data_IF_884033078444
#
_entry.id   IF_884033078444
#
_cell.length_a   1.000
_cell.length_b   1.000
_cell.length_c   1.000
_cell.angle_alpha   90.00
_cell.angle_beta   90.00
_cell.angle_gamma   90.00
#
_symmetry.space_group_name_H-M   'P 1'
#
loop_
_entity.id
_entity.type
_entity.pdbx_description
1 polymer ?
#
# COMPACT_ATOMS: atom_id res chain seq x y z
N UNK A 1 -5.40 15.13 3.43
CA UNK A 1 -3.64 14.89 3.17
C UNK A 1 -4.60 13.83 1.88
N UNK A 2 -5.20 13.13 1.94
CA UNK A 2 -5.17 11.76 0.76
C UNK A 2 -5.35 12.33 -0.77
N UNK A 3 -6.23 14.06 -0.54
CA UNK A 3 -6.11 14.34 -1.68
C UNK A 3 -5.49 15.26 -2.41
N UNK A 4 -4.00 15.22 -1.62
CA UNK A 4 -2.87 16.08 -1.72
C UNK A 4 -2.04 15.13 -2.24
N UNK A 5 -1.87 13.76 -1.61
CA UNK A 5 -1.38 12.46 -2.12
C UNK A 5 -2.00 12.04 -3.39
N UNK A 6 -3.37 12.05 -3.75
CA UNK A 6 -3.56 11.71 -4.91
C UNK A 6 -3.24 12.56 -6.37
N UNK A 7 -2.81 13.71 -5.78
CA UNK A 7 -2.51 14.89 -6.85
C UNK A 7 -0.62 14.50 -7.24
N UNK A 8 -0.35 13.47 -6.31
CA UNK A 8 1.18 13.60 -6.43
C UNK A 8 1.11 12.73 -7.63
N UNK A 9 2.71 13.51 -8.55
CA UNK A 9 2.88 12.74 -9.99
C UNK A 9 3.55 11.53 -9.96
N UNK A 10 4.70 11.35 -9.08
CA UNK A 10 4.98 9.86 -9.19
C UNK A 10 3.61 9.05 -8.36
N UNK A 11 3.07 9.51 -7.54
CA UNK A 11 1.73 8.38 -7.27
C UNK A 11 0.46 8.26 -8.76
N UNK A 12 0.61 9.29 -9.04
CA UNK A 12 0.25 9.04 -10.89
C UNK A 12 0.79 7.68 -11.61
N UNK A 13 2.28 8.22 -11.61
CA UNK A 13 3.09 7.63 -12.15
C UNK A 13 2.87 5.82 -12.27
N UNK A 14 2.90 5.97 -10.79
CA UNK A 14 3.17 4.46 -10.51
C UNK A 14 1.33 3.57 -10.82
N UNK A 15 0.08 3.96 -10.44
CA UNK A 15 -1.07 3.64 -11.13
C UNK A 15 -1.47 3.78 -12.50
N UNK A 16 -0.66 4.59 -13.22
CA UNK A 16 -0.82 4.54 -14.80
C UNK A 16 -2.01 5.65 -15.45
N UNK A 17 -2.64 6.33 -14.14
CA UNK A 17 -3.63 7.48 -14.26
C UNK A 17 -3.11 8.68 -14.00
N UNK A 18 -2.99 9.70 -15.49
CA UNK A 18 -2.68 10.92 -15.15
C UNK A 18 -3.47 11.80 -14.47
N UNK A 19 -4.44 11.81 -14.46
CA UNK A 19 -5.93 12.74 -13.71
C UNK A 19 -6.24 11.53 -12.62
N UNK A 20 -7.02 12.13 -11.60
CA UNK A 20 -7.33 11.46 -10.54
C UNK A 20 -9.16 11.30 -11.44
N UNK A 21 -9.16 9.79 -10.73
CA UNK A 21 -10.63 8.91 -10.49
C UNK A 21 -11.77 9.78 -10.46
N UNK A 22 -12.91 10.30 -11.23
CA UNK A 22 -13.87 10.80 -10.83
C UNK A 22 -14.97 10.02 -9.77
N UNK A 23 -14.43 8.58 -9.42
CA UNK A 23 -15.21 8.03 -7.98
C UNK A 23 -14.45 7.76 -6.93
N UNK A 24 -13.49 8.30 -6.88
CA UNK A 24 -12.68 8.96 -5.69
C UNK A 24 -11.59 6.74 -5.70
N UNK A 25 -11.63 6.24 -6.80
CA UNK A 25 -11.21 5.17 -6.61
C UNK A 25 -9.84 5.15 -5.94
N UNK A 26 -8.77 6.14 -6.78
CA UNK A 26 -7.59 6.08 -6.21
C UNK A 26 -7.31 6.39 -4.55
N UNK A 27 -8.77 7.20 -3.74
CA UNK A 27 -8.19 7.79 -2.74
C UNK A 27 -8.45 6.70 -1.63
N UNK A 28 -10.08 5.53 -2.14
CA UNK A 28 -9.89 4.22 -1.84
C UNK A 28 -8.74 3.27 -1.37
N UNK A 29 -8.28 3.48 -2.55
CA UNK A 29 -6.26 2.67 -2.14
C UNK A 29 -5.31 3.33 -1.59
N UNK A 30 -5.38 4.73 -1.17
CA UNK A 30 -4.49 5.58 -0.46
C UNK A 30 -4.83 5.39 1.12
N UNK A 31 -5.98 5.12 1.19
CA UNK A 31 -6.68 4.79 2.76
C UNK A 31 -6.69 3.70 3.19
N UNK A 32 -6.90 2.70 2.01
CA UNK A 32 -6.43 0.92 2.65
C UNK A 32 -5.11 1.31 2.74
N UNK A 33 -4.13 1.97 2.06
CA UNK A 33 -2.99 1.28 2.16
C UNK A 33 -2.34 1.83 3.78
N UNK A 34 -2.67 3.56 4.36
CA UNK A 34 -2.39 3.64 5.51
C UNK A 34 -2.95 3.55 6.77
N UNK A 35 -4.28 3.08 6.38
CA UNK A 35 -4.98 2.23 7.01
C UNK A 35 -4.64 0.98 7.66
N UNK A 36 -4.61 0.34 6.93
CA UNK A 36 -3.64 -1.45 7.06
C UNK A 36 -1.92 -1.44 7.83
N UNK A 37 -1.56 0.04 7.67
CA UNK A 37 -0.22 0.05 7.88
C UNK A 37 -0.32 0.65 9.17
N UNK A 38 -1.29 1.39 9.58
CA UNK A 38 -1.37 2.39 11.09
C UNK A 38 -2.30 1.24 12.22
N UNK A 39 -3.07 0.39 11.82
CA UNK A 39 -4.28 -0.52 12.12
C UNK A 39 -4.47 -1.85 11.43
N UNK A 40 -3.73 -2.43 10.61
CA UNK A 40 -3.80 -3.25 10.32
C UNK A 40 -3.72 -4.54 10.75
N UNK A 41 -3.27 -4.84 12.31
CA UNK A 41 -3.21 -5.58 13.17
C UNK A 41 -5.16 -5.40 13.25
N UNK A 42 -6.19 -4.28 13.70
CA UNK A 42 -7.10 -5.01 13.87
C UNK A 42 -8.18 -5.17 12.29
N UNK A 43 -7.27 -5.50 11.51
CA UNK A 43 -8.21 -5.89 9.96
C UNK A 43 -8.94 -7.02 10.06
N UNK A 44 -10.47 -6.96 9.76
CA UNK A 44 -11.40 -7.79 9.53
C UNK A 44 -11.84 -7.63 8.56
N UNK A 45 -12.12 -8.94 7.36
CA UNK A 45 -13.09 -8.75 6.53
C UNK A 45 -14.32 -7.89 6.78
N UNK A 46 -15.24 -7.21 5.82
CA UNK A 46 -14.45 -6.82 4.68
C UNK A 46 -13.62 -5.55 4.52
N UNK A 47 -13.47 -5.22 3.39
CA UNK A 47 -12.15 -4.24 3.25
C UNK A 47 -13.24 -2.89 3.51
N UNK A 48 -13.99 -2.80 2.80
CA UNK A 48 -15.06 -1.30 3.08
C UNK A 48 -15.48 -1.28 4.67
N UNK A 49 -15.65 -1.77 5.33
CA UNK A 49 -16.01 -2.19 7.08
C UNK A 49 -14.65 -1.63 7.64
N UNK A 50 -13.59 -2.44 7.41
CA UNK A 50 -12.50 -1.41 8.01
C UNK A 50 -12.27 -0.38 7.75
N UNK A 51 -12.13 0.00 5.95
CA UNK A 51 -11.97 1.67 5.72
C UNK A 51 -12.72 2.58 6.58
N UNK A 52 -14.03 1.87 6.96
CA UNK A 52 -15.17 2.96 7.79
C UNK A 52 -15.17 2.83 8.92
N UNK A 53 -14.32 1.54 9.56
CA UNK A 53 -13.68 1.94 10.77
C UNK A 53 -12.83 2.74 10.92
N UNK A 54 -12.05 2.31 10.36
CA UNK A 54 -10.69 3.14 10.53
C UNK A 54 -10.53 5.12 10.13
N UNK A 55 -11.63 4.89 9.13
CA UNK A 55 -11.92 6.47 8.87
C UNK A 55 -12.37 7.33 10.04
N UNK A 56 -13.37 6.68 10.84
CA UNK A 56 -13.96 7.00 12.64
C UNK A 56 -12.76 7.16 12.81
N UNK A 57 -12.10 6.06 13.33
CA UNK A 57 -10.94 6.28 14.16
C UNK A 57 -10.28 7.77 14.01
N UNK A 58 -9.43 7.63 12.93
CA UNK A 58 -9.12 8.90 12.32
C UNK A 58 -8.79 10.14 12.81
N UNK A 59 -10.74 10.39 12.80
CA UNK A 59 -10.50 11.51 13.21
C UNK A 59 -10.50 12.16 14.33
N UNK A 60 -10.10 10.64 15.98
CA UNK A 60 -9.19 10.68 17.17
C UNK A 60 -7.88 10.72 17.30
N UNK A 61 -7.26 10.93 15.80
CA UNK A 61 -5.53 10.57 15.67
C UNK A 61 -4.87 11.60 15.66
N UNK A 62 -3.94 11.82 16.44
CA UNK A 62 -3.30 13.37 16.31
C UNK A 62 -2.87 13.75 15.20
N UNK A 63 -2.74 15.77 14.92
CA UNK A 63 -2.06 16.11 14.66
C UNK A 63 -0.97 15.45 13.42
N UNK A 64 0.02 15.54 14.40
CA UNK A 64 1.16 15.11 14.08
C UNK A 64 1.25 13.40 13.43
N UNK A 65 0.79 12.63 13.81
CA UNK A 65 0.52 11.43 13.61
C UNK A 65 -0.09 11.59 11.99
N UNK A 66 -1.14 12.09 11.71
CA UNK A 66 -1.74 12.65 10.59
C UNK A 66 -0.61 13.33 9.50
N UNK A 67 0.21 14.10 10.28
CA UNK A 67 1.20 14.67 9.32
C UNK A 67 2.52 13.39 9.06
N UNK A 68 2.78 12.73 9.44
CA UNK A 68 3.46 11.22 9.47
C UNK A 68 3.16 10.87 8.43
N UNK A 69 1.70 10.11 8.36
CA UNK A 69 1.24 9.65 7.51
C UNK A 69 1.34 10.15 6.28
N UNK A 70 1.33 11.21 6.09
CA UNK A 70 1.48 12.16 4.79
C UNK A 70 2.67 12.61 4.37
N UNK A 71 3.76 12.34 5.09
CA UNK A 71 5.22 12.48 4.89
C UNK A 71 5.65 10.52 4.18
N UNK A 72 5.25 9.71 4.89
CA UNK A 72 5.54 8.09 4.45
C UNK A 72 4.73 7.91 3.02
N UNK A 73 3.83 8.36 2.64
CA UNK A 73 4.33 9.01 1.33
C UNK A 73 4.82 8.97 0.48
N UNK A 74 5.30 10.31 0.93
CA UNK A 74 6.43 11.12 0.30
C UNK A 74 7.51 10.16 0.19
N UNK A 75 8.01 9.45 2.08
CA UNK A 75 9.02 8.81 1.52
C UNK A 75 8.85 7.39 0.41
N UNK A 76 7.66 6.94 0.39
CA UNK A 76 7.32 5.49 -0.30
C UNK A 76 7.60 6.18 -1.62
N UNK A 77 7.09 6.82 -2.40
CA UNK A 77 7.05 7.34 -3.89
C UNK A 77 9.19 7.69 -3.89
N UNK A 78 9.40 8.16 -2.72
CA UNK A 78 11.20 8.24 -2.92
C UNK A 78 11.62 7.10 -3.05
N UNK A 79 11.30 5.97 -2.44
CA UNK A 79 11.73 4.59 -2.12
C UNK A 79 11.33 3.87 -3.54
N UNK A 80 10.16 4.45 -4.34
CA UNK A 80 9.87 3.53 -5.46
C UNK A 80 10.10 4.36 -6.48
N UNK A 81 11.26 5.14 -6.13
CA UNK A 81 11.93 6.18 -7.78
C UNK A 81 11.72 5.82 -8.89
N UNK A 82 12.69 4.60 -8.98
CA UNK A 82 13.00 3.91 -10.10
C UNK A 82 11.77 2.73 -11.05
N UNK A 83 10.41 2.79 -10.12
CA UNK A 83 9.54 1.95 -10.58
C UNK A 83 8.44 2.82 -10.98
N UNK A 84 7.31 2.18 -11.94
CA UNK A 84 6.59 2.62 -13.34
C UNK A 84 5.38 1.58 -12.96
N UNK A 85 4.48 1.88 -13.73
CA UNK A 85 3.33 1.47 -13.57
C UNK A 85 3.06 0.11 -14.05
N UNK A 86 3.90 -0.58 -15.33
CA UNK A 86 4.25 -1.49 -15.52
C UNK A 86 4.36 -2.66 -14.16
N UNK A 87 5.46 -2.23 -12.95
CA UNK A 87 6.34 -2.96 -12.21
C UNK A 87 5.09 -3.21 -10.58
N UNK A 88 3.56 -2.38 -10.77
CA UNK A 88 2.46 -2.57 -10.24
C UNK A 88 1.48 -3.43 -11.14
N UNK A 89 1.46 -3.86 -12.10
CA UNK A 89 0.51 -3.99 -12.81
C UNK A 89 0.44 -5.77 -12.60
N UNK A 90 -1.26 -5.86 -13.46
CA UNK A 90 -1.31 -7.27 -12.88
C UNK A 90 -0.65 -7.94 -14.50
N UNK A 91 0.15 -9.06 -14.38
CA UNK A 91 0.65 -9.74 -15.65
C UNK A 91 -0.70 -9.88 -16.78
N UNK A 92 -0.78 -9.44 -17.83
CA UNK A 92 -1.64 -9.80 -19.00
C UNK A 92 -2.36 -8.69 -19.04
N UNK A 93 -2.90 -8.52 -17.76
CA UNK A 93 -4.42 -7.52 -18.28
C UNK A 93 -3.61 -5.69 -18.65
N UNK A 94 -2.28 -5.68 -17.74
CA UNK A 94 -1.89 -4.28 -17.42
C UNK A 94 -2.71 -3.51 -16.61
N UNK A 95 -3.42 -3.94 -16.05
CA UNK A 95 -4.54 -3.03 -14.54
C UNK A 95 -3.59 -3.28 -13.66
N UNK A 96 -3.90 -1.68 -12.36
CA UNK A 96 -2.85 -1.96 -11.24
C UNK A 96 -3.25 -2.52 -10.52
N UNK A 97 -2.61 -3.85 -9.36
CA UNK A 97 -2.91 -4.49 -8.95
C UNK A 97 -2.61 -3.86 -7.80
N UNK A 98 -4.11 -3.53 -6.55
CA UNK A 98 -3.90 -3.00 -5.72
C UNK A 98 -3.47 -3.98 -4.65
N UNK A 99 -3.62 -5.20 -4.82
CA UNK A 99 -2.82 -6.53 -3.84
C UNK A 99 -1.45 -6.78 -3.64
N UNK A 100 -0.86 -6.15 -5.09
CA UNK A 100 0.81 -6.37 -4.50
C UNK A 100 1.15 -4.64 -3.79
N UNK A 101 -0.01 -3.55 -4.42
CA UNK A 101 0.55 -2.03 -3.88
C UNK A 101 0.10 -2.04 -2.50
N UNK A 102 -0.64 -2.69 -2.06
CA UNK A 102 -0.98 -2.65 -0.68
C UNK A 102 0.11 -3.32 0.30
N UNK A 103 0.50 -4.52 -0.05
CA UNK A 103 1.76 -5.09 0.75
C UNK A 103 2.77 -4.35 0.64
N UNK A 104 3.10 -4.39 -0.53
CA UNK A 104 4.60 -3.26 -0.55
C UNK A 104 4.68 -2.45 0.40
N UNK A 105 3.78 -1.06 0.00
CA UNK A 105 3.12 0.02 0.76
C UNK A 105 3.61 -0.32 2.20
N UNK A 106 2.96 -1.24 2.72
CA UNK A 106 3.02 -2.08 4.33
C UNK A 106 3.85 -2.61 4.70
N UNK A 107 4.76 -3.48 3.87
CA UNK A 107 5.94 -3.55 4.17
C UNK A 107 7.14 -3.08 4.39
N UNK A 108 7.03 -1.75 3.85
CA UNK A 108 7.94 -0.82 3.77
C UNK A 108 7.58 0.28 4.49
N UNK A 109 6.79 0.59 4.93
CA UNK A 109 6.10 1.71 5.78
C UNK A 109 6.12 1.42 6.76
N UNK A 110 5.73 0.10 7.23
CA UNK A 110 5.13 -0.25 8.57
C UNK A 110 6.62 -0.06 10.32
N UNK A 111 7.41 -0.18 9.51
CA UNK A 111 8.75 0.17 11.09
C UNK A 111 8.40 1.50 10.85
N UNK A 112 8.53 1.82 9.49
CA UNK A 112 8.80 3.66 9.73
C UNK A 112 7.89 4.53 10.83
N UNK A 113 6.40 3.59 10.27
CA UNK A 113 5.11 4.25 10.95
C UNK A 113 5.14 4.10 12.42
N UNK A 114 5.84 2.67 12.79
CA UNK A 114 6.10 2.30 14.36
C UNK A 114 6.90 3.54 15.09
N UNK A 115 7.67 3.66 14.31
CA UNK A 115 8.79 4.25 15.26
C UNK A 115 9.05 5.74 14.57
N UNK A 116 7.91 5.95 14.40
CA UNK A 116 7.83 7.60 13.97
C UNK A 116 8.66 8.40 13.26
N UNK A 117 8.94 7.52 12.42
CA UNK A 117 10.50 8.09 11.56
C UNK A 117 10.22 7.90 9.83
N UNK A 118 10.96 8.06 8.75
CA UNK A 118 10.57 7.87 7.96
C UNK A 118 11.73 6.94 6.70
N UNK A 119 12.40 6.61 7.40
CA UNK A 119 13.02 5.42 7.00
C UNK A 119 12.00 3.94 6.56
N UNK A 120 12.44 4.40 4.80
CA UNK A 120 11.61 3.73 4.38
C UNK A 120 12.11 3.06 3.12
N UNK A 121 12.75 1.31 3.57
CA UNK A 121 13.80 1.14 2.33
C UNK A 121 13.67 1.36 0.66
N UNK A 122 14.64 1.58 -0.36
CA UNK A 122 14.32 1.93 -1.51
C UNK A 122 13.98 0.43 -2.15
N UNK A 123 13.25 -0.02 -2.95
CA UNK A 123 13.38 -0.99 -3.83
C UNK A 123 12.80 -0.86 -5.44
N UNK A 124 13.20 -1.83 -5.88
CA UNK A 124 13.50 -1.19 -7.62
C UNK A 124 12.15 -2.87 -8.55
N UNK A 125 12.43 -2.88 -9.64
CA UNK A 125 11.86 -3.51 -10.59
C UNK A 125 12.08 -4.89 -10.26
N UNK A 126 13.02 -5.50 -9.50
CA UNK A 126 13.60 -6.94 -9.70
C UNK A 126 13.08 -7.30 -8.10
N UNK A 127 13.16 -6.39 -6.94
CA UNK A 127 12.32 -6.84 -5.92
C UNK A 127 10.43 -7.23 -6.11
N UNK A 128 9.70 -6.18 -7.28
CA UNK A 128 9.03 -6.63 -7.31
C UNK A 128 8.31 -8.00 -8.25
N UNK A 129 9.48 -7.72 -9.18
CA UNK A 129 9.08 -9.12 -10.19
C UNK A 129 9.88 -10.49 -8.99
N UNK A 130 10.31 -10.72 -8.11
CA UNK A 130 10.57 -11.24 -7.29
C UNK A 130 9.48 -11.67 -6.27
N UNK A 131 8.68 -10.75 -5.90
CA UNK A 131 7.40 -10.49 -4.86
C UNK A 131 6.07 -11.56 -5.92
N UNK A 132 6.07 -10.68 -7.23
CA UNK A 132 5.06 -11.28 -7.92
C UNK A 132 5.59 -12.71 -8.38
N UNK A 133 6.45 -13.46 -8.39
CA UNK A 133 7.05 -14.90 -8.27
C UNK A 133 6.94 -15.82 -7.15
N UNK A 134 7.08 -14.93 -6.14
CA UNK A 134 6.59 -15.48 -4.72
C UNK A 134 5.20 -16.71 -4.76
N UNK A 135 5.55 -17.56 -4.46
CA UNK A 135 4.21 -18.84 -5.05
C UNK A 135 3.58 -18.58 -3.56
N UNK A 136 3.59 -18.24 -2.52
CA UNK A 136 2.86 -18.06 -1.23
C UNK A 136 2.00 -16.77 -1.81
N UNK A 137 2.62 -15.26 -2.30
CA UNK A 137 1.90 -14.35 -2.50
C UNK A 137 1.25 -14.70 -3.37
N UNK A 138 1.41 -15.45 -4.82
CA UNK A 138 0.34 -15.34 -5.79
C UNK A 138 -0.59 -16.24 -5.68
N UNK A 139 -0.61 -17.64 -4.09
CA UNK A 139 -1.85 -17.79 -3.86
C UNK A 139 -2.77 -17.23 -2.98
N UNK A 140 -2.18 -16.18 -2.36
CA UNK A 140 -2.95 -15.56 -1.72
C UNK A 140 -3.38 -14.01 -2.39
N UNK A 141 -3.48 -13.99 -4.16
CA UNK A 141 -4.15 -13.12 -4.82
C UNK A 141 -4.64 -13.37 -5.67
N UNK A 142 -5.18 -15.05 -6.01
CA UNK A 142 -6.18 -15.77 -6.65
C UNK A 142 -7.59 -15.70 -6.20
N UNK A 143 -7.95 -15.85 -4.81
CA UNK A 143 -9.01 -16.29 -4.40
C UNK A 143 -9.08 -15.36 -3.49
N UNK A 144 -10.74 -14.82 -3.11
CA UNK A 144 -10.82 -14.09 -1.43
C UNK A 144 -9.77 -13.15 -0.76
N UNK A 145 -9.45 -12.52 -2.27
CA UNK A 145 -8.01 -11.22 -1.30
C UNK A 145 -8.12 -10.27 -0.80
N UNK A 146 -9.97 -10.20 -0.57
CA UNK A 146 -9.99 -9.48 1.11
C UNK A 146 -10.24 -10.07 2.16
N UNK A 147 -9.81 -10.98 2.28
CA UNK A 147 -9.48 -11.97 3.81
C UNK A 147 -8.99 -11.54 4.03
N UNK A 148 -8.72 -11.59 5.58
CA UNK A 148 -7.95 -11.34 6.52
C UNK A 148 -6.86 -12.06 6.30
N UNK A 149 -7.16 -13.21 6.38
CA UNK A 149 -5.85 -14.42 6.25
C UNK A 149 -4.80 -13.74 5.22
N UNK A 150 -5.16 -13.46 3.95
CA UNK A 150 -4.84 -13.25 2.80
C UNK A 150 -3.68 -11.75 2.41
N UNK A 151 -4.72 -11.19 3.03
CA UNK A 151 -4.54 -9.35 3.63
C UNK A 151 -3.21 -9.31 4.29
N UNK A 152 -3.08 -10.43 5.32
CA UNK A 152 -1.89 -10.69 6.36
C UNK A 152 -1.18 -11.57 5.94
N UNK A 153 -1.17 -12.17 5.06
CA UNK A 153 -0.22 -13.32 4.17
C UNK A 153 0.54 -12.76 2.99
N UNK A 154 -0.28 -11.92 2.26
CA UNK A 154 0.38 -10.59 1.90
C UNK A 154 1.91 -9.77 1.82
N UNK A 155 0.79 -9.05 3.01
CA UNK A 155 2.10 -8.46 3.82
C UNK A 155 3.10 -9.37 4.76
N UNK A 156 3.48 -10.08 5.15
CA UNK A 156 4.38 -11.20 5.39
C UNK A 156 5.58 -11.19 4.76
N UNK A 157 4.66 -12.64 3.32
CA UNK A 157 5.86 -12.60 2.44
C UNK A 157 6.37 -11.71 1.53
N UNK A 158 5.39 -10.01 1.37
CA UNK A 158 6.40 -8.78 1.06
C UNK A 158 7.57 -8.15 1.93
N UNK A 159 7.24 -8.77 3.88
CA UNK A 159 8.33 -8.41 4.15
C UNK A 159 9.76 -9.73 4.01
N UNK A 160 9.20 -10.37 3.92
CA UNK A 160 9.83 -11.62 3.79
C UNK A 160 10.85 -11.85 2.39
N UNK A 161 10.37 -11.93 1.15
CA UNK A 161 10.92 -11.19 -0.09
C UNK A 161 11.58 -9.95 0.02
N UNK A 162 11.44 -8.99 0.73
CA UNK A 162 12.59 -7.78 0.78
C UNK A 162 12.95 -7.40 2.20
N UNK A 163 13.29 -9.07 2.90
CA UNK A 163 14.21 -8.97 3.88
C UNK A 163 14.04 -7.82 4.89
N UNK A 164 12.66 -7.69 5.56
CA UNK A 164 12.56 -7.12 6.33
C UNK A 164 11.53 -7.36 7.43
N UNK A 165 11.81 -8.58 7.76
CA UNK A 165 11.01 -9.93 8.99
C UNK A 165 12.17 -10.09 9.89
#
# INVERSE_FOLDING_TARGET
MLHRVNINQKWRSLIGLAEPDLHEKDLEILLRVIGLTIDGTSYKEPMANFLNVFARKARSISKEKIQLAERLFGAFFKAAETLTAADFATPGSGRFNIAVFEAVFRALCSSACENDNLDVRAIDGSMLAALKADEKFVAATQFGVGRTSFVQQRFERAQAVFGLA
#
